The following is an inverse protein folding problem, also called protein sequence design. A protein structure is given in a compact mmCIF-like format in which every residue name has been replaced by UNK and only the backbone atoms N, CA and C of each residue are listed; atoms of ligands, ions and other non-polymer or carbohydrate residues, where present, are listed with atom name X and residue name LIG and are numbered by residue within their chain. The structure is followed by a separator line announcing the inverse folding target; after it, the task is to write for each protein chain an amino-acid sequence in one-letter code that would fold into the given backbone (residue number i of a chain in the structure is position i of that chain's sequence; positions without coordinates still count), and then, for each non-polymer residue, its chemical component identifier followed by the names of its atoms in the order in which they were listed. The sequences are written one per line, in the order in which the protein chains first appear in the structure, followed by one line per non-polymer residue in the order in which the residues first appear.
data_IF_193172949381
#
_entry.id   IF_193172949381
#
_cell.length_a   1.000
_cell.length_b   1.000
_cell.length_c   1.000
_cell.angle_alpha   90.00
_cell.angle_beta   90.00
_cell.angle_gamma   90.00
#
_symmetry.space_group_name_H-M   'P 1'
#
loop_
_entity.id
_entity.type
_entity.pdbx_description
1 polymer ?
#
# COMPACT_ATOMS: atom_id res chain seq x y z
N UNK A 1 14.86 -7.87 6.74
CA UNK A 1 13.03 -8.38 6.50
C UNK A 1 12.09 -7.07 7.35
N UNK A 2 11.05 -6.54 6.76
CA UNK A 2 10.58 -5.86 7.64
C UNK A 2 9.28 -7.00 8.29
N UNK A 3 8.80 -7.16 9.23
CA UNK A 3 8.42 -7.93 10.52
C UNK A 3 6.94 -7.54 10.34
N UNK A 4 6.35 -8.96 9.61
CA UNK A 4 4.53 -8.87 9.43
C UNK A 4 3.99 -8.88 10.04
N UNK A 5 2.65 -8.11 9.95
CA UNK A 5 1.59 -8.50 11.11
C UNK A 5 1.38 -9.31 12.20
N UNK A 6 1.75 -10.36 11.20
CA UNK A 6 1.32 -11.73 11.67
C UNK A 6 2.47 -12.38 12.45
N UNK A 7 3.66 -11.78 12.17
CA UNK A 7 4.87 -11.94 12.94
C UNK A 7 4.93 -11.74 14.18
N UNK A 8 3.79 -12.26 14.84
CA UNK A 8 4.37 -11.58 16.66
C UNK A 8 5.80 -11.98 17.87
N UNK A 9 6.29 -11.06 18.12
CA UNK A 9 7.12 -11.64 18.95
C UNK A 9 6.73 -12.09 20.21
N UNK A 10 7.10 -12.93 20.46
CA UNK A 10 7.67 -13.01 21.77
C UNK A 10 8.66 -11.96 22.73
N UNK A 11 8.05 -10.94 22.75
CA UNK A 11 8.95 -10.97 23.86
C UNK A 11 8.18 -9.94 25.25
N UNK A 12 7.60 -10.44 26.53
CA UNK A 12 8.23 -10.44 27.55
C UNK A 12 7.40 -11.66 28.77
N UNK A 13 8.47 -12.74 28.60
CA UNK A 13 9.10 -13.05 30.11
C UNK A 13 9.91 -14.16 29.92
N UNK A 14 11.44 -13.92 29.77
CA UNK A 14 12.52 -14.62 30.28
C UNK A 14 11.99 -15.40 31.70
N UNK A 15 11.78 -16.51 31.92
CA UNK A 15 11.60 -17.29 32.62
C UNK A 15 10.68 -18.29 32.46
N UNK A 16 11.24 -19.83 32.44
CA UNK A 16 10.51 -20.93 32.11
C UNK A 16 9.77 -21.38 31.06
N UNK A 17 10.41 -22.89 30.76
CA UNK A 17 9.77 -24.05 29.70
C UNK A 17 8.31 -24.18 29.66
N UNK A 18 7.73 -23.63 28.67
CA UNK A 18 6.77 -24.50 27.89
C UNK A 18 6.24 -23.56 27.19
N UNK A 19 6.94 -24.30 25.73
CA UNK A 19 5.96 -23.81 24.39
C UNK A 19 4.31 -24.35 24.61
N UNK A 20 3.75 -22.75 24.42
CA UNK A 20 2.36 -22.73 24.77
C UNK A 20 1.39 -23.00 23.34
N UNK A 21 0.81 -23.79 23.95
CA UNK A 21 -0.38 -24.60 22.49
C UNK A 21 -0.51 -23.28 21.79
N UNK A 22 -0.72 -22.00 22.61
CA UNK A 22 -0.58 -20.91 21.43
C UNK A 22 0.09 -20.05 20.70
N UNK A 23 1.32 -20.61 21.18
CA UNK A 23 2.68 -20.24 20.26
C UNK A 23 2.65 -21.27 18.75
N UNK A 24 2.43 -22.67 19.04
CA UNK A 24 2.06 -23.84 18.41
C UNK A 24 1.02 -23.42 17.11
N UNK A 25 -0.35 -23.18 17.63
CA UNK A 25 -0.97 -22.37 16.96
C UNK A 25 -0.73 -21.30 15.80
N UNK A 26 -0.45 -20.00 16.33
CA UNK A 26 0.56 -19.37 15.97
C UNK A 26 1.20 -19.91 15.01
N UNK A 27 2.27 -20.41 15.29
CA UNK A 27 3.40 -20.84 13.95
C UNK A 27 2.67 -21.56 12.85
N UNK A 28 1.39 -22.11 12.89
CA UNK A 28 0.51 -23.10 12.20
C UNK A 28 0.04 -21.86 10.98
N UNK A 29 -0.70 -20.88 11.79
CA UNK A 29 -1.33 -20.07 11.39
C UNK A 29 -0.34 -19.01 10.07
N UNK A 30 1.11 -18.87 11.18
CA UNK A 30 1.84 -18.04 10.36
C UNK A 30 2.59 -18.88 8.69
N UNK A 31 2.39 -20.03 8.98
CA UNK A 31 3.08 -20.79 8.04
C UNK A 31 1.89 -21.02 6.53
N UNK A 32 0.44 -21.07 6.93
CA UNK A 32 -0.37 -21.26 6.67
C UNK A 32 -0.82 -19.80 5.78
N UNK A 33 -0.29 -18.61 6.43
CA UNK A 33 -0.42 -17.28 5.44
C UNK A 33 0.66 -17.03 4.72
N UNK A 34 1.96 -17.57 5.39
CA UNK A 34 3.07 -17.38 4.21
C UNK A 34 2.98 -18.23 3.04
N UNK A 35 2.22 -19.50 2.87
CA UNK A 35 1.86 -20.41 2.12
C UNK A 35 0.76 -19.86 1.19
N UNK A 36 -0.30 -19.52 1.99
CA UNK A 36 -1.28 -18.48 0.92
C UNK A 36 -0.45 -17.05 0.03
N UNK A 37 0.40 -16.53 0.77
CA UNK A 37 0.93 -15.45 0.07
C UNK A 37 1.85 -15.84 -0.80
N UNK A 38 3.01 -16.65 -0.84
CA UNK A 38 4.28 -16.96 -1.62
C UNK A 38 3.90 -17.89 -2.64
N UNK A 39 2.67 -18.93 -2.64
CA UNK A 39 2.07 -20.07 -3.98
C UNK A 39 1.31 -19.36 -4.82
N UNK A 40 1.57 -18.47 -6.14
CA UNK A 40 0.82 -18.65 -7.15
C UNK A 40 0.85 -20.23 -7.97
N UNK A 41 1.28 -20.99 -7.52
CA UNK A 41 0.99 -22.10 -8.15
C UNK A 41 -0.69 -23.31 -7.78
N UNK A 42 -0.72 -23.50 -6.24
CA UNK A 42 -1.42 -23.97 -6.07
C UNK A 42 -2.75 -24.11 -5.69
N UNK A 43 -3.06 -22.15 -6.24
CA UNK A 43 -4.34 -22.17 -6.42
C UNK A 43 -4.61 -22.48 -8.14
N UNK A 44 -3.84 -22.41 -8.96
CA UNK A 44 -4.32 -22.73 -10.66
C UNK A 44 -5.14 -24.09 -10.60
N UNK A 45 -5.53 -25.53 -10.10
CA UNK A 45 -5.90 -26.14 -10.55
C UNK A 45 -7.60 -25.87 -9.49
N UNK A 46 -7.53 -25.22 -8.58
CA UNK A 46 -8.76 -25.05 -8.06
C UNK A 46 -9.54 -23.61 -8.25
N UNK A 47 -9.34 -23.03 -9.13
CA UNK A 47 -9.73 -21.79 -9.73
C UNK A 47 -11.44 -21.76 -10.10
N UNK A 48 -11.94 -23.11 -10.31
CA UNK A 48 -13.01 -23.26 -10.68
C UNK A 48 -14.20 -23.89 -10.05
N UNK A 49 -13.71 -23.65 -8.97
CA UNK A 49 -14.11 -24.18 -7.27
C UNK A 49 -14.41 -23.04 -5.88
N UNK A 50 -15.86 -22.96 -5.80
CA UNK A 50 -15.85 -22.33 -4.56
C UNK A 50 -14.97 -22.00 -3.81
N UNK A 51 -14.32 -22.87 -3.57
CA UNK A 51 -13.45 -22.98 -2.26
C UNK A 51 -11.91 -22.40 -2.88
N UNK A 52 -11.60 -22.19 -4.46
CA UNK A 52 -10.60 -21.61 -4.81
C UNK A 52 -11.16 -19.71 -4.87
N UNK A 53 -12.09 -19.67 -5.07
CA UNK A 53 -12.82 -18.91 -4.90
C UNK A 53 -12.25 -17.79 -3.75
N UNK A 54 -12.64 -18.47 -2.67
CA UNK A 54 -12.69 -18.25 -1.21
C UNK A 54 -11.22 -17.75 -0.96
N UNK A 55 -10.34 -18.89 -0.97
CA UNK A 55 -8.63 -18.88 -0.82
C UNK A 55 -7.97 -17.62 -1.88
N UNK A 56 -8.83 -17.27 -2.80
CA UNK A 56 -7.93 -15.67 -3.64
C UNK A 56 -8.41 -14.79 -2.84
N UNK A 57 -10.00 -14.62 -2.10
CA UNK A 57 -10.55 -13.56 -1.45
C UNK A 57 -9.71 -13.28 -0.16
N UNK A 58 -9.54 -14.68 0.67
CA UNK A 58 -8.52 -14.77 1.92
C UNK A 58 -6.86 -14.22 1.56
N UNK A 59 -6.12 -14.69 0.33
CA UNK A 59 -5.13 -14.13 0.04
C UNK A 59 -4.97 -12.55 -0.11
N UNK A 60 -5.75 -12.02 -0.86
CA UNK A 60 -6.02 -10.61 -1.68
C UNK A 60 -6.59 -9.73 0.22
N UNK A 61 -7.53 -10.05 0.90
CA UNK A 61 -7.66 -9.72 2.51
C UNK A 61 -6.41 -9.52 3.21
N UNK A 62 -5.40 -10.63 3.38
CA UNK A 62 -4.50 -10.81 4.42
C UNK A 62 -3.65 -9.74 3.75
N UNK A 63 -3.53 -9.41 2.37
CA UNK A 63 -2.68 -7.96 1.68
C UNK A 63 -3.03 -7.07 2.19
N UNK A 64 -4.37 -6.62 2.05
CA UNK A 64 -4.69 -5.27 2.57
C UNK A 64 -4.91 -5.41 4.14
N UNK A 65 -4.99 -6.43 4.80
CA UNK A 65 -5.00 -6.15 6.35
C UNK A 65 -3.77 -5.75 6.90
N UNK A 66 -2.68 -6.49 6.10
CA UNK A 66 -1.20 -5.99 6.38
C UNK A 66 -1.09 -4.62 6.45
N UNK A 67 -1.45 -4.19 5.07
CA UNK A 67 -1.22 -2.34 5.06
C UNK A 67 -1.95 -1.80 5.58
N UNK A 68 -3.10 -2.22 6.28
CA UNK A 68 -3.87 -1.06 7.53
C UNK A 68 -2.92 -1.23 8.58
N UNK A 69 -2.87 -3.09 9.14
CA UNK A 69 -1.72 -2.55 10.39
C UNK A 69 -0.68 -1.91 10.01
N UNK A 70 0.26 -2.12 9.35
CA UNK A 70 1.74 -1.34 8.84
C UNK A 70 1.14 0.27 8.89
N UNK A 71 0.35 0.78 8.72
CA UNK A 71 -0.45 2.04 8.48
C UNK A 71 -0.38 2.36 9.96
N UNK A 72 -1.25 2.19 10.85
CA UNK A 72 -1.82 2.52 12.17
C UNK A 72 -0.72 2.34 13.19
N UNK A 73 0.49 1.11 13.00
CA UNK A 73 1.81 1.08 13.33
C UNK A 73 3.01 1.98 12.99
N UNK A 74 2.53 2.76 11.83
CA UNK A 74 3.60 3.81 11.46
C UNK A 74 4.75 3.23 11.09
N UNK A 75 4.75 2.02 10.87
CA UNK A 75 5.60 1.21 10.05
C UNK A 75 6.20 1.19 8.66
N UNK A 76 6.79 2.31 8.04
CA UNK A 76 7.14 2.29 6.72
C UNK A 76 7.78 1.48 5.79
N UNK A 77 8.52 0.45 6.58
CA UNK A 77 9.08 -0.69 5.73
C UNK A 77 8.30 -1.70 5.77
N UNK A 78 7.38 -1.71 6.73
CA UNK A 78 6.23 -3.23 6.22
C UNK A 78 4.86 -2.43 4.99
N UNK A 79 5.05 -0.79 5.01
CA UNK A 79 4.63 -0.64 4.45
C UNK A 79 5.01 -0.70 2.67
N UNK A 80 6.31 -0.36 3.14
CA UNK A 80 7.22 -0.65 1.21
C UNK A 80 7.19 -1.73 1.02
N UNK A 81 7.13 -2.59 1.82
CA UNK A 81 7.36 -4.58 1.45
C UNK A 81 5.84 -5.05 0.93
N UNK A 82 4.65 -4.08 1.37
CA UNK A 82 3.61 -4.97 1.03
C UNK A 82 2.81 -4.42 -0.55
N UNK A 83 3.33 -2.99 -0.74
CA UNK A 83 3.11 -2.12 -1.43
C UNK A 83 3.62 -2.79 -2.89
N UNK A 84 4.77 -3.85 -2.97
CA UNK A 84 5.24 -4.32 -3.92
C UNK A 84 3.98 -5.39 -4.54
N UNK A 85 3.39 -6.05 -3.66
CA UNK A 85 1.85 -6.71 -4.05
C UNK A 85 0.87 -5.82 -4.34
N UNK A 86 0.69 -5.07 -3.59
CA UNK A 86 -0.21 -3.75 -4.08
C UNK A 86 -0.32 -3.32 -5.54
N UNK A 87 0.97 -3.47 -6.23
CA UNK A 87 1.41 -2.89 -7.32
C UNK A 87 1.27 -3.56 -8.19
N UNK A 88 1.84 -4.95 -7.61
CA UNK A 88 0.85 -5.99 -9.26
C UNK A 88 -0.12 -5.94 -9.06
N UNK A 89 -0.80 -6.46 -8.08
CA UNK A 89 -2.94 -6.36 -7.90
C UNK A 89 -2.95 -5.13 -8.63
N UNK A 90 -2.98 -3.99 -9.03
CA UNK A 90 -3.88 -2.66 -9.32
C UNK A 90 -2.91 -2.78 -10.99
N UNK A 91 -2.24 -3.62 -11.33
CA UNK A 91 -1.86 -3.70 -12.71
C UNK A 91 -2.87 -4.46 -13.64
N UNK A 92 -3.63 -5.26 -12.37
CA UNK A 92 -4.83 -6.37 -12.70
C UNK A 92 -6.18 -5.25 -13.39
N UNK A 93 -6.41 -3.78 -12.60
CA UNK A 93 -7.68 -3.51 -12.43
C UNK A 93 -7.48 -2.35 -13.32
N UNK A 94 -8.78 -1.76 -13.34
CA UNK A 94 -9.40 -0.35 -14.46
C UNK A 94 -8.09 0.86 -13.92
N UNK A 95 -7.47 0.92 -12.87
CA UNK A 95 -7.06 2.24 -12.67
C UNK A 95 -5.25 1.74 -12.78
N UNK A 96 -4.93 2.08 -14.49
CA UNK A 96 -4.01 2.05 -15.01
C UNK A 96 -2.69 3.39 -14.27
N UNK A 97 -3.59 4.35 -14.10
CA UNK A 97 -2.72 5.66 -13.42
C UNK A 97 -1.82 5.40 -11.85
N UNK A 98 -3.10 4.71 -11.24
CA UNK A 98 -2.48 4.90 -10.08
C UNK A 98 -1.78 3.56 -9.76
N UNK A 99 -2.15 2.21 -10.95
CA UNK A 99 -0.72 1.21 -10.98
C UNK A 99 0.90 1.97 -11.52
N UNK A 100 0.73 3.10 -12.49
CA UNK A 100 1.91 3.04 -12.90
C UNK A 100 2.62 4.14 -11.94
N UNK A 101 1.21 5.12 -11.12
CA UNK A 101 2.32 6.14 -10.27
C UNK A 101 2.83 5.53 -8.92
N UNK A 102 2.62 4.17 -8.77
CA UNK A 102 3.19 2.88 -7.94
C UNK A 102 4.56 2.11 -8.20
N UNK A 103 4.44 2.54 -9.80
CA UNK A 103 5.38 1.94 -10.41
C UNK A 103 6.29 2.53 -10.43
N UNK A 104 6.36 3.78 -10.65
CA UNK A 104 7.52 4.89 -10.62
C UNK A 104 7.62 5.20 -9.23
N UNK A 105 7.23 5.48 -7.63
CA UNK A 105 7.09 5.22 -6.53
C UNK A 105 8.46 4.35 -6.60
N UNK A 106 8.28 2.99 -6.90
CA UNK A 106 8.79 1.81 -6.39
C UNK A 106 10.69 2.21 -7.51
N UNK A 107 10.23 2.12 -8.78
CA UNK A 107 11.34 2.50 -9.32
C UNK A 107 12.42 3.48 -8.90
N UNK A 108 11.79 4.50 -8.60
CA UNK A 108 12.19 5.66 -7.43
C UNK A 108 13.48 5.14 -6.16
N UNK A 109 12.01 5.06 -5.70
CA UNK A 109 12.57 4.05 -4.18
C UNK A 109 14.19 2.95 -4.18
N UNK A 110 14.28 2.26 -5.73
CA UNK A 110 15.10 0.60 -5.69
C UNK A 110 16.89 2.22 -6.09
N UNK A 111 16.06 2.82 -7.36
CA UNK A 111 17.14 3.39 -8.18
C UNK A 111 17.43 4.45 -8.26
N UNK A 112 16.51 5.90 -7.91
CA UNK A 112 17.03 6.96 -7.86
C UNK A 112 17.31 7.94 -6.78
N UNK A 113 16.61 7.56 -5.70
CA UNK A 113 16.32 8.07 -3.75
C UNK A 113 17.61 7.33 -3.29
N UNK A 114 18.06 8.58 -2.90
CA UNK A 114 18.82 8.77 -1.66
C UNK A 114 18.70 8.16 -0.72
N UNK A 115 19.03 7.39 0.46
CA UNK A 115 18.46 6.80 1.55
C UNK A 115 18.03 7.97 2.37
N UNK A 116 18.33 9.12 2.70
CA UNK A 116 17.84 10.74 3.34
C UNK A 116 16.85 11.29 2.50
N UNK A 117 16.73 10.99 0.80
CA UNK A 117 15.23 11.51 0.33
C UNK A 117 14.32 10.31 0.79
N UNK A 118 14.35 9.05 0.99
CA UNK A 118 13.80 7.95 1.19
C UNK A 118 12.74 7.99 2.53
N UNK A 119 13.92 8.34 3.39
CA UNK A 119 13.58 8.88 4.54
C UNK A 119 12.78 9.90 4.95
N UNK A 120 12.79 10.71 3.77
CA UNK A 120 12.28 11.92 4.31
C UNK A 120 10.71 11.90 3.45
N UNK A 121 10.84 11.15 2.18
CA UNK A 121 9.11 10.93 1.73
C UNK A 121 8.78 10.16 2.62
N UNK A 122 9.28 9.19 3.07
CA UNK A 122 8.68 8.11 3.82
C UNK A 122 7.66 8.65 5.20
N UNK A 123 9.02 9.50 5.86
CA UNK A 123 8.27 9.78 7.07
C UNK A 123 7.14 11.30 6.96
N UNK A 124 7.33 11.89 5.45
CA UNK A 124 5.93 12.28 5.47
C UNK A 124 4.97 11.66 5.16
N UNK A 125 4.90 10.32 4.72
CA UNK A 125 3.74 9.81 4.36
C UNK A 125 2.35 9.15 5.47
N UNK A 126 3.48 9.25 6.26
CA UNK A 126 2.31 9.33 7.71
C UNK A 126 2.19 10.48 8.65
N UNK A 127 1.54 10.30 9.32
CA UNK A 127 1.12 11.26 10.91
C UNK A 127 0.51 10.61 11.41
N UNK A 128 1.04 11.19 13.11
CA UNK A 128 0.55 10.25 14.26
C UNK A 128 0.15 12.06 14.70
N UNK A 129 -1.32 11.72 14.41
CA UNK A 129 -1.91 13.92 15.31
C UNK A 129 -1.68 13.48 16.88
N UNK A 130 -1.72 12.12 17.45
CA UNK A 130 -2.68 12.23 19.25
C UNK A 130 -1.05 11.65 19.50
N UNK A 131 -0.20 11.42 18.66
CA UNK A 131 0.92 10.76 19.87
C UNK A 131 0.86 9.22 20.38
N UNK A 132 0.10 8.47 19.98
CA UNK A 132 -0.33 7.36 20.65
C UNK A 132 -0.07 6.16 19.52
N UNK A 133 0.60 5.59 20.13
CA UNK A 133 0.56 3.74 19.60
C UNK A 133 -0.27 3.51 18.51
N UNK A 134 0.02 2.72 17.31
CA UNK A 134 -1.40 2.74 16.55
C UNK A 134 -2.29 3.53 15.97
N UNK A 135 -2.06 4.58 16.32
CA UNK A 135 -3.16 5.50 15.60
C UNK A 135 -2.62 6.43 14.77
N UNK A 136 -1.78 5.92 13.92
CA UNK A 136 -1.23 6.52 12.74
C UNK A 136 -2.01 6.73 11.63
N UNK A 137 -1.89 8.08 10.81
CA UNK A 137 -3.04 7.97 9.68
C UNK A 137 -2.25 8.51 8.52
N UNK A 138 -2.75 8.26 7.11
CA UNK A 138 -1.85 8.59 5.72
C UNK A 138 -2.12 10.24 6.32
N UNK A 139 -0.89 10.72 5.73
CA UNK A 139 -1.09 12.22 5.67
C UNK A 139 -1.71 12.77 4.67
N UNK A 140 -1.99 12.16 3.42
CA UNK A 140 -3.12 12.37 2.55
C UNK A 140 -4.83 12.47 3.18
N UNK A 141 -5.09 11.70 4.29
CA UNK A 141 -6.57 11.70 4.51
C UNK A 141 -5.97 12.39 5.56
N UNK A 142 -5.20 13.18 6.49
CA UNK A 142 -5.15 14.04 7.16
C UNK A 142 -5.50 15.72 6.32
N UNK A 143 -5.02 15.73 5.59
CA UNK A 143 -5.07 16.62 4.13
C UNK A 143 -6.73 16.49 4.18
N UNK A 144 -7.44 15.39 3.72
CA UNK A 144 -8.72 15.53 3.72
C UNK A 144 -9.36 15.89 4.68
N UNK A 145 -9.08 15.93 5.99
CA UNK A 145 -10.15 16.18 7.25
C UNK A 145 -9.80 17.74 7.67
N UNK A 146 -8.78 18.38 7.19
CA UNK A 146 -8.87 19.92 6.61
C UNK A 146 -9.07 20.39 5.73
N UNK A 147 -9.45 19.46 4.51
CA UNK A 147 -10.50 19.98 3.43
C UNK A 147 -12.17 20.05 3.75
N UNK A 148 -12.58 18.78 4.98
CA UNK A 148 -14.02 18.98 5.56
C UNK A 148 -14.26 19.94 6.16
N UNK A 149 -12.96 20.16 7.17
CA UNK A 149 -13.36 21.09 8.30
C UNK A 149 -13.19 22.64 7.57
N UNK A 150 -12.59 23.01 6.56
CA UNK A 150 -12.74 24.37 5.69
C UNK A 150 -14.05 24.26 4.77
N UNK A 151 -14.32 23.27 4.35
CA UNK A 151 -16.07 23.05 3.75
C UNK A 151 -16.76 23.63 4.61
N UNK A 152 -16.52 22.84 5.86
CA UNK A 152 -17.78 23.25 6.65
C UNK A 152 -17.71 24.80 7.69
N UNK A 153 -16.69 25.24 7.67
CA UNK A 153 -16.25 26.77 8.30
C UNK A 153 -17.08 27.61 7.23
N UNK A 154 -16.86 27.27 5.98
CA UNK A 154 -16.53 28.46 4.82
C UNK A 154 -18.45 28.11 4.35
N UNK A 155 -19.12 26.87 4.20
CA UNK A 155 -20.28 27.09 4.02
C UNK A 155 -21.17 27.83 4.82
N UNK A 156 -21.30 28.67 6.02
CA UNK A 156 -21.28 29.36 7.24
C UNK A 156 -20.91 30.79 6.53
N UNK A 157 -19.83 30.73 6.27
CA UNK A 157 -19.46 32.44 5.51
C UNK A 157 -19.87 33.18 4.39
N UNK A 158 -19.51 31.77 3.38
CA UNK A 158 -19.86 32.55 1.82
C UNK A 158 -18.60 32.47 1.55
N UNK A 159 -18.56 31.81 -0.19
CA UNK A 159 -17.45 31.41 -0.64
C UNK A 159 -16.61 32.61 -1.09
N UNK A 160 -15.89 33.09 -0.09
CA UNK A 160 -14.89 34.68 -0.94
C UNK A 160 -13.46 33.63 -0.99
N UNK A 161 -12.78 34.30 -2.26
CA UNK A 161 -11.16 33.44 -2.24
C UNK A 161 -10.46 34.18 -1.55
N UNK A 162 -10.17 35.54 -1.20
CA UNK A 162 -9.39 36.48 -0.35
C UNK A 162 -9.63 35.75 1.14
N UNK A 163 -10.71 35.63 1.71
CA UNK A 163 -11.10 35.28 3.20
C UNK A 163 -10.76 33.52 3.19
N UNK A 164 -10.84 32.93 1.97
CA UNK A 164 -10.27 31.20 2.38
C UNK A 164 -8.49 31.25 2.70
N UNK A 165 -7.83 31.79 1.82
CA UNK A 165 -6.50 31.59 1.93
C UNK A 165 -5.77 32.25 3.44
N UNK A 166 -6.44 32.52 4.16
CA UNK A 166 -6.35 33.63 5.33
C UNK A 166 -6.76 32.59 6.77
N UNK A 167 -7.62 32.10 5.99
CA UNK A 167 -8.65 30.99 6.97
C UNK A 167 -8.26 29.32 7.40
N UNK A 168 -8.25 28.99 5.92
CA UNK A 168 -7.53 27.76 5.96
C UNK A 168 -6.52 27.44 6.43
N UNK A 169 -5.08 27.81 6.42
CA UNK A 169 -4.00 27.60 7.25
C UNK A 169 -4.51 27.62 9.10
N UNK A 170 -5.30 28.14 9.38
CA UNK A 170 -6.00 28.26 10.97
C UNK A 170 -7.05 27.68 11.24
N UNK A 171 -7.03 26.93 9.99
CA UNK A 171 -8.68 25.95 10.41
C UNK A 171 -8.64 24.56 11.75
N UNK A 172 -7.19 24.61 11.86
CA UNK A 172 -7.08 23.35 12.95
C UNK A 172 -6.98 24.00 14.69
N UNK A 173 -6.44 25.34 14.79
CA UNK A 173 -7.04 26.11 15.81
C UNK A 173 -8.08 26.33 16.11
N UNK A 174 -9.05 27.22 14.83
CA UNK A 174 -10.25 27.22 15.06
C UNK A 174 -10.78 26.01 15.63
N UNK A 175 -10.38 24.84 15.34
CA UNK A 175 -11.24 23.50 15.42
C UNK A 175 -10.84 23.22 16.91
N UNK A 176 -10.11 23.62 17.56
CA UNK A 176 -9.56 23.52 19.04
C UNK A 176 -10.22 24.38 19.49
N UNK A 177 -10.32 25.36 19.17
CA UNK A 177 -10.80 26.37 19.87
C UNK A 177 -12.34 26.13 19.90
N UNK A 178 -13.16 25.72 18.85
CA UNK A 178 -14.54 25.17 19.06
C UNK A 178 -14.76 24.55 20.05
N UNK A 179 -13.67 23.34 20.32
CA UNK A 179 -14.03 22.18 20.79
C UNK A 179 -13.49 22.73 22.41
N UNK A 180 -12.91 23.60 22.69
CA UNK A 180 -12.79 23.64 23.91
C UNK A 180 -13.76 24.63 24.40
N UNK A 181 -14.60 25.42 23.31
CA UNK A 181 -15.49 26.22 23.62
C UNK A 181 -16.73 25.14 24.16
N UNK A 182 -17.27 24.29 23.21
CA UNK A 182 -17.96 23.37 23.46
C UNK A 182 -18.35 22.53 24.98
N UNK A 183 -16.64 22.72 25.23
CA UNK A 183 -16.10 21.55 26.22
C UNK A 183 -16.54 22.48 27.48
N UNK A 184 -16.42 23.79 27.60
CA UNK A 184 -16.68 24.61 28.42
C UNK A 184 -18.09 24.78 29.26
N UNK A 185 -19.01 25.02 27.83
CA UNK A 185 -20.52 25.41 27.75
C UNK A 185 -21.08 23.83 27.82
N UNK A 186 -20.53 22.63 28.30
CA UNK A 186 -21.51 21.29 28.38
C UNK A 186 -21.52 21.47 27.40
N UNK A 187 -21.40 21.34 25.99
CA UNK A 187 -22.42 21.41 24.83
C UNK A 187 -22.02 20.21 24.15
N UNK A 188 -22.32 18.82 24.41
CA UNK A 188 -22.62 17.81 23.44
C UNK A 188 -22.18 18.01 21.93
N UNK A 189 -21.03 17.41 21.81
CA UNK A 189 -20.23 17.79 19.87
C UNK A 189 -21.48 16.29 19.41
N UNK A 190 -22.19 16.77 18.76
CA UNK A 190 -23.01 15.45 17.89
C UNK A 190 -21.63 14.72 17.07
N UNK A 191 -21.29 13.91 18.09
CA UNK A 191 -20.08 12.72 17.70
C UNK A 191 -21.25 11.77 16.64
N UNK A 192 -20.48 12.00 15.71
CA UNK A 192 -20.95 10.71 14.52
C UNK A 192 -20.25 9.97 14.61
N UNK A 193 -19.63 9.87 16.18
CA UNK A 193 -19.00 8.48 16.55
C UNK A 193 -20.17 7.56 16.88
N UNK A 194 -20.72 6.57 16.12
CA UNK A 194 -21.01 5.15 16.15
C UNK A 194 -20.50 4.24 17.44
N UNK A 195 -21.63 4.09 17.83
CA UNK A 195 -21.28 3.47 18.90
C UNK A 195 -20.91 1.83 18.19
N UNK A 196 -19.43 1.72 19.00
CA UNK A 196 -18.75 0.66 18.73
C UNK A 196 -19.55 -0.78 19.00
N UNK A 197 -20.07 -1.53 17.66
CA UNK A 197 -20.97 -2.66 17.82
C UNK A 197 -20.33 -3.47 17.76
N UNK A 198 -20.70 -4.73 18.56
CA UNK A 198 -20.07 -5.83 18.61
C UNK A 198 -19.87 -6.57 17.58
N UNK A 199 -18.63 -7.31 16.95
CA UNK A 199 -18.58 -7.98 15.77
C UNK A 199 -19.05 -9.62 15.77
N UNK A 200 -19.02 -9.72 17.47
CA UNK A 200 -18.92 -11.09 17.26
C UNK A 200 -20.47 -11.94 17.21
N UNK A 201 -21.57 -11.07 16.88
CA UNK A 201 -23.00 -11.50 16.12
C UNK A 201 -22.89 -11.76 14.32
N UNK A 202 -22.02 -10.83 13.79
CA UNK A 202 -21.71 -11.00 12.13
C UNK A 202 -20.79 -12.50 11.86
N UNK A 203 -19.20 -12.13 12.77
CA UNK A 203 -18.58 -13.20 13.09
C UNK A 203 -19.76 -14.55 13.14
N UNK A 204 -20.52 -14.47 13.59
CA UNK A 204 -21.14 -16.30 13.94
C UNK A 204 -21.84 -15.88 13.13
N UNK A 205 -22.84 -15.15 12.41
CA UNK A 205 -23.71 -15.34 11.26
C UNK A 205 -22.58 -16.19 9.96
N UNK A 206 -21.19 -15.27 9.71
CA UNK A 206 -20.91 -15.50 8.89
C UNK A 206 -20.05 -16.93 8.56
N UNK A 207 -19.63 -16.94 10.00
CA UNK A 207 -18.91 -18.73 10.55
C UNK A 207 -20.06 -19.59 9.88
N UNK A 208 -21.21 -19.38 10.27
CA UNK A 208 -22.50 -20.49 9.97
C UNK A 208 -22.41 -20.68 8.74
N UNK A 209 -22.72 -19.33 7.94
CA UNK A 209 -23.04 -19.07 6.41
C UNK A 209 -22.01 -20.17 5.80
N UNK A 210 -20.53 -20.43 6.23
CA UNK A 210 -19.56 -20.62 5.23
C UNK A 210 -19.44 -22.57 6.13
N UNK A 211 -20.08 -22.90 7.08
CA UNK A 211 -20.02 -24.16 7.11
C UNK A 211 -21.33 -24.56 6.67
N UNK A 212 -22.88 -23.83 6.42
CA UNK A 212 -23.69 -24.13 5.61
C UNK A 212 -23.41 -24.70 4.47
N UNK A 213 -22.35 -23.79 3.54
CA UNK A 213 -22.01 -23.92 1.82
C UNK A 213 -20.85 -24.89 1.99
N UNK A 214 -20.27 -25.20 3.10
CA UNK A 214 -18.96 -26.06 3.61
C UNK A 214 -18.14 -25.50 2.45
N UNK A 215 -17.90 -24.13 2.74
CA UNK A 215 -16.89 -23.23 1.80
C UNK A 215 -15.74 -23.51 2.52
N UNK A 216 -14.66 -23.63 2.02
CA UNK A 216 -13.10 -24.04 2.65
C UNK A 216 -13.08 -25.10 3.54
N UNK A 217 -14.27 -26.20 3.43
CA UNK A 217 -14.36 -27.43 4.42
C UNK A 217 -13.50 -28.43 3.66
N UNK A 218 -13.57 -30.16 3.45
CA UNK A 218 -12.60 -30.98 3.69
C UNK A 218 -13.12 -31.50 1.74
N UNK A 219 -12.45 -31.96 1.65
CA UNK A 219 -13.07 -32.61 -0.23
C UNK A 219 -13.94 -33.55 -0.11
N UNK A 220 -14.31 -34.41 0.80
CA UNK A 220 -14.67 -35.38 1.17
C UNK A 220 -16.50 -35.16 1.78
N UNK A 221 -16.61 -33.64 1.97
CA UNK A 221 -17.94 -33.28 1.69
C UNK A 221 -18.39 -32.53 0.78
N UNK A 222 -19.13 -33.13 0.06
CA UNK A 222 -19.62 -32.19 -1.24
C UNK A 222 -20.44 -31.10 -1.10
N UNK A 223 -19.67 -29.80 -0.84
CA UNK A 223 -19.96 -28.72 -0.83
C UNK A 223 -20.00 -28.98 -2.64
N UNK A 224 -20.77 -28.72 -3.35
CA UNK A 224 -21.50 -28.49 -4.65
C UNK A 224 -20.43 -27.92 -5.59
N UNK A 225 -20.30 -28.85 -6.17
CA UNK A 225 -19.83 -28.48 -7.57
C UNK A 225 -21.00 -27.47 -8.29
N UNK A 226 -21.39 -26.56 -7.82
CA UNK A 226 -22.00 -25.13 -8.24
C UNK A 226 -20.89 -24.61 -9.46
N UNK A 227 -21.38 -24.79 -10.66
CA UNK A 227 -20.43 -23.71 -11.60
C UNK A 227 -20.75 -22.47 -11.11
N UNK A 228 -19.66 -21.90 -10.20
CA UNK A 228 -19.60 -20.68 -9.64
C UNK A 228 -18.55 -20.09 -10.52
N UNK A 229 -19.00 -18.70 -11.27
CA UNK A 229 -17.94 -18.04 -12.10
C UNK A 229 -16.62 -18.03 -11.34
N UNK A 230 -15.89 -17.63 -12.07
CA UNK A 230 -14.18 -18.19 -11.52
C UNK A 230 -14.16 -16.29 -11.02
N UNK A 231 -13.58 -16.18 -10.34
CA UNK A 231 -13.33 -14.93 -9.79
C UNK A 231 -11.41 -14.99 -10.51
N UNK A 232 -11.62 -13.75 -11.10
CA UNK A 232 -10.64 -13.09 -11.40
C UNK A 232 -9.23 -12.62 -10.46
N UNK A 233 -8.10 -13.84 -10.33
CA UNK A 233 -7.48 -13.56 -9.52
C UNK A 233 -6.08 -12.33 -10.31
N UNK A 234 -6.29 -11.11 -9.00
CA UNK A 234 -5.96 -10.17 -9.51
C UNK A 234 -4.43 -10.26 -9.29
N UNK A 235 -3.90 -10.93 -8.87
CA UNK A 235 -2.18 -11.11 -8.23
C UNK A 235 -1.68 -11.95 -9.68
N UNK A 236 -2.17 -13.05 -10.38
CA UNK A 236 -1.70 -13.60 -11.90
C UNK A 236 -1.80 -12.83 -12.54
N UNK A 237 -3.12 -11.99 -12.78
CA UNK A 237 -3.33 -11.33 -13.92
C UNK A 237 -2.82 -9.91 -14.11
N UNK A 238 -2.43 -9.67 -12.92
CA UNK A 238 -1.45 -8.48 -12.99
C UNK A 238 0.09 -8.89 -13.14
N UNK A 239 0.58 -9.94 -12.71
CA UNK A 239 1.75 -10.40 -12.78
C UNK A 239 2.21 -10.38 -14.70
N UNK A 240 0.81 -11.42 -15.12
CA UNK A 240 1.11 -11.58 -16.78
C UNK A 240 1.14 -10.44 -17.39
N UNK A 241 0.18 -9.13 -16.79
CA UNK A 241 0.17 -7.65 -17.49
C UNK A 241 1.77 -7.26 -17.17
N UNK A 242 2.58 -7.19 -16.13
CA UNK A 242 3.68 -7.14 -16.27
C UNK A 242 4.92 -7.67 -17.01
N UNK A 243 4.46 -8.65 -17.21
CA UNK A 243 5.98 -9.84 -18.19
C UNK A 243 5.38 -9.48 -19.41
N UNK A 244 4.05 -9.17 -19.93
CA UNK A 244 3.77 -9.52 -21.30
C UNK A 244 4.20 -7.67 -21.91
N UNK A 245 5.09 -7.35 -21.68
CA UNK A 245 5.54 -5.56 -21.91
C UNK A 245 4.81 -4.67 -21.18
N UNK A 246 4.10 -4.52 -20.17
CA UNK A 246 4.00 -3.72 -19.35
C UNK A 246 4.77 -2.64 -18.67
N UNK A 247 5.85 -3.62 -18.59
CA UNK A 247 7.25 -3.19 -17.43
C UNK A 247 8.45 -2.52 -18.68
N UNK A 248 7.92 -3.36 -19.71
CA UNK A 248 9.08 -2.21 -21.27
C UNK A 248 8.15 -0.83 -21.33
N UNK A 249 6.84 -1.29 -21.08
CA UNK A 249 6.18 0.38 -21.64
C UNK A 249 6.27 1.11 -21.12
N UNK A 250 6.06 1.36 -19.00
CA UNK A 250 6.70 1.78 -18.09
C UNK A 250 8.24 2.32 -17.92
N UNK A 251 9.26 1.52 -18.27
CA UNK A 251 10.43 2.03 -18.74
C UNK A 251 10.86 2.72 -19.52
N UNK A 252 10.12 2.71 -20.99
CA UNK A 252 10.12 3.81 -22.32
C UNK A 252 9.55 4.91 -21.95
N UNK A 253 8.17 5.18 -21.11
CA UNK A 253 7.55 6.09 -20.31
C UNK A 253 8.41 7.33 -19.48
N UNK A 254 8.79 6.35 -18.47
CA UNK A 254 10.11 7.10 -17.57
C UNK A 254 11.44 7.98 -18.50
N UNK A 255 12.18 7.15 -19.48
CA UNK A 255 12.94 7.64 -20.63
C UNK A 255 12.50 8.78 -20.64
N UNK A 256 11.51 8.85 -21.84
CA UNK A 256 10.59 9.70 -22.11
C UNK A 256 10.59 11.15 -21.00
N UNK A 257 10.05 10.97 -19.91
CA UNK A 257 9.73 12.06 -19.31
C UNK A 257 10.41 12.59 -19.09
N UNK A 258 12.09 11.87 -18.17
CA UNK A 258 13.17 12.63 -18.12
C UNK A 258 13.91 13.03 -18.97
N UNK A 259 13.60 13.26 -20.24
CA UNK A 259 14.30 13.45 -21.76
C UNK A 259 13.53 15.12 -21.73
N UNK A 260 12.02 14.84 -21.42
CA UNK A 260 11.46 16.10 -21.83
C UNK A 260 11.67 17.35 -19.79
N UNK A 261 11.93 16.75 -19.49
CA UNK A 261 12.60 17.25 -17.86
C UNK A 261 13.90 18.02 -17.92
N UNK A 262 15.02 17.31 -18.87
CA UNK A 262 16.21 18.12 -19.08
C UNK A 262 16.15 18.85 -20.68
N UNK A 263 14.64 18.88 -21.28
CA UNK A 263 14.63 19.88 -22.63
C UNK A 263 14.23 21.07 -21.76
N UNK A 264 13.14 20.94 -20.84
CA UNK A 264 12.54 22.46 -19.94
C UNK A 264 13.27 23.12 -19.31
N UNK A 265 14.19 22.44 -18.47
CA UNK A 265 15.12 23.57 -17.56
C UNK A 265 16.52 23.94 -18.49
N UNK A 266 16.26 24.07 -19.37
CA UNK A 266 17.44 24.57 -20.80
C UNK A 266 17.14 25.52 -20.59
N UNK A 267 15.95 26.73 -20.60
CA UNK A 267 15.58 27.94 -20.95
C UNK A 267 15.75 28.80 -20.20
N UNK A 268 15.47 28.93 -18.43
CA UNK A 268 16.14 30.36 -18.23
C UNK A 268 17.29 30.00 -17.01
N UNK A 269 18.73 30.85 -17.99
CA UNK A 269 19.59 31.03 -17.39
C UNK A 269 19.73 32.64 -17.89
N UNK A 270 18.91 33.50 -17.67
CA UNK A 270 19.88 35.02 -17.13
C UNK A 270 20.55 34.84 -16.09
N UNK A 271 21.51 35.65 -16.51
CA UNK A 271 22.77 35.65 -15.47
C UNK A 271 22.51 36.49 -13.91
N UNK A 272 22.91 35.53 -12.83
CA UNK A 272 23.57 36.35 -11.84
C UNK A 272 24.44 35.98 -11.30
N UNK A 273 26.04 35.96 -10.86
CA UNK A 273 27.27 35.51 -10.69
C UNK A 273 27.36 35.38 -9.32
N UNK A 274 27.78 34.30 -8.82
CA UNK A 274 28.83 34.02 -7.70
C UNK A 274 28.23 32.94 -6.90
N UNK A 275 29.48 31.90 -6.59
CA UNK A 275 29.54 31.67 -5.43
C UNK A 275 29.52 29.72 -5.82
N UNK A 276 30.46 28.95 -5.54
CA UNK A 276 30.99 27.93 -5.98
C UNK A 276 30.43 26.90 -4.92
N UNK A 277 29.48 25.57 -5.53
CA UNK A 277 29.19 24.46 -4.57
C UNK A 277 29.19 23.20 -5.56
N UNK A 278 30.49 23.00 -6.16
CA UNK A 278 30.56 21.51 -6.81
C UNK A 278 30.05 20.40 -5.60
N UNK A 279 29.28 20.12 -5.81
CA UNK A 279 28.87 18.41 -6.08
C UNK A 279 27.43 17.77 -6.00
N UNK A 280 26.87 17.66 -7.20
CA UNK A 280 25.48 16.85 -7.56
C UNK A 280 25.27 16.37 -9.00
N UNK A 281 26.49 16.74 -10.34
CA UNK A 281 26.31 16.28 -11.61
C UNK A 281 26.70 14.97 -11.90
N UNK A 282 27.21 14.39 -10.88
CA UNK A 282 28.13 13.07 -11.12
C UNK A 282 26.94 12.15 -10.88
N UNK A 283 25.72 12.16 -9.98
CA UNK A 283 24.21 11.07 -9.67
C UNK A 283 23.61 11.12 -10.99
N UNK A 284 23.46 11.85 -11.90
CA UNK A 284 22.78 11.89 -13.32
C UNK A 284 23.21 10.95 -14.19
N UNK A 285 24.31 11.15 -14.36
CA UNK A 285 25.17 10.37 -15.67
C UNK A 285 25.10 8.72 -15.94
N UNK A 286 25.46 8.37 -14.18
CA UNK A 286 24.91 6.89 -13.70
C UNK A 286 23.91 6.47 -13.78
N UNK A 287 22.79 6.83 -14.10
CA UNK A 287 21.79 7.08 -13.99
C UNK A 287 21.00 6.53 -15.29
N UNK A 288 21.63 7.21 -16.57
CA UNK A 288 21.23 6.98 -17.71
C UNK A 288 21.76 5.15 -18.10
N UNK A 289 23.05 5.17 -17.54
CA UNK A 289 23.57 3.96 -17.50
C UNK A 289 23.35 2.77 -16.95
N UNK A 290 22.49 3.37 -15.72
CA UNK A 290 21.78 2.08 -15.09
C UNK A 290 20.48 1.48 -15.48
N UNK A 291 20.01 2.88 -16.29
CA UNK A 291 18.59 2.31 -17.15
C UNK A 291 19.14 1.76 -18.48
N UNK A 292 19.69 1.72 -18.88
CA UNK A 292 20.84 1.13 -20.21
C UNK A 292 20.51 -0.28 -20.68
N UNK A 293 21.23 -0.97 -19.21
CA UNK A 293 21.93 -1.59 -18.41
C UNK A 293 20.36 -2.34 -17.84
N UNK A 294 19.36 -1.82 -17.41
CA UNK A 294 18.36 -2.36 -17.45
C UNK A 294 17.63 -2.99 -18.36
N UNK A 295 17.64 -2.22 -19.36
CA UNK A 295 17.11 -2.47 -20.63
C UNK A 295 17.44 -3.23 -21.41
N UNK A 296 18.83 -3.28 -20.93
CA UNK A 296 19.88 -3.90 -22.57
C UNK A 296 19.60 -5.24 -21.24
N UNK A 297 19.58 -5.60 -20.54
CA UNK A 297 19.28 -7.43 -19.64
C UNK A 297 17.78 -7.89 -19.66
N UNK A 298 17.00 -6.60 -19.81
CA UNK A 298 15.75 -6.76 -20.40
C UNK A 298 15.46 -7.34 -21.88
N UNK A 299 15.89 -6.92 -22.69
CA UNK A 299 15.98 -7.35 -24.44
C UNK A 299 16.91 -8.44 -24.72
N UNK A 300 17.61 -8.92 -23.45
CA UNK A 300 18.73 -10.45 -23.79
C UNK A 300 17.49 -11.30 -23.34
N UNK A 301 16.75 -11.06 -22.27
CA UNK A 301 15.93 -11.94 -22.26
C UNK A 301 14.83 -11.89 -23.15
N UNK A 302 14.88 -12.56 -24.31
CA UNK A 302 13.89 -12.68 -25.26
C UNK A 302 12.61 -13.17 -24.75
N UNK A 303 11.30 -12.82 -25.09
CA UNK A 303 9.99 -13.23 -25.35
C UNK A 303 9.71 -14.79 -24.23
N UNK A 304 10.95 -15.06 -23.49
CA UNK A 304 10.29 -16.07 -22.79
C UNK A 304 9.92 -15.84 -21.39
N UNK A 305 8.22 -16.14 -21.57
CA UNK A 305 7.76 -15.77 -20.37
C UNK A 305 8.28 -16.42 -18.26
N UNK A 306 8.90 -17.20 -18.72
CA UNK A 306 9.62 -17.84 -17.76
C UNK A 306 10.68 -17.09 -16.81
N UNK A 307 11.41 -16.34 -17.65
CA UNK A 307 13.21 -15.75 -17.71
C UNK A 307 12.68 -14.48 -16.82
N UNK A 308 11.59 -13.90 -17.96
CA UNK A 308 11.11 -12.56 -17.12
C UNK A 308 10.37 -12.26 -16.09
N UNK A 309 9.41 -13.88 -15.91
CA UNK A 309 9.23 -13.99 -14.43
C UNK A 309 9.88 -13.49 -13.18
N UNK A 310 11.06 -14.99 -13.56
CA UNK A 310 12.52 -14.96 -13.00
C UNK A 310 12.75 -14.36 -12.57
N UNK A 311 12.94 -12.57 -13.22
CA UNK A 311 13.88 -11.99 -13.12
C UNK A 311 12.30 -10.97 -12.49
N UNK A 312 11.55 -10.42 -12.60
CA UNK A 312 10.67 -9.77 -12.03
C UNK A 312 10.66 -10.29 -10.31
N UNK A 313 10.42 -11.83 -10.10
CA UNK A 313 10.08 -12.21 -9.21
C UNK A 313 11.10 -12.04 -8.52
N UNK A 314 12.74 -12.04 -8.88
CA UNK A 314 13.63 -11.71 -8.54
C UNK A 314 13.81 -10.19 -8.01
N UNK A 315 13.28 -8.85 -8.75
CA UNK A 315 13.00 -7.95 -8.37
C UNK A 315 11.79 -7.92 -7.58
N UNK A 316 10.96 -8.39 -7.14
CA UNK A 316 9.94 -7.91 -6.37
C UNK A 316 10.28 -9.00 -4.93
N UNK A 317 10.95 -9.78 -4.86
CA UNK A 317 11.44 -10.33 -3.40
C UNK A 317 12.63 -9.42 -2.60
#
# INVERSE_FOLDING_TARGET
MARRMWQTKQESSTQHSETSSNDIFLSEINNLVDRILLVPEYIYDSYSTINGNALIFIRDMVVYLEFCSAIKDGDVGRIEEILKRITIMLQSGKHSHYALELLRLRFHIQHRWSENRKNAIFSSLLMNTKGLPHRWIPSDMYQEFNNLLTKKTHATVGFKSSTMSYITPLIRLFHVVHRKMLMEYKLTEQSTYHRDVSPEGDISIIMNSLKEDNILGSENCPAAHRDVDRVVDVMALGWERLSHGGYENFLKRILEDEADLRADGGSDRESDSGDNGSSDDQSIDSSSSIIKGAAQQLKGLGTDNAQSAKYLSRYFQ
#
